data_IF_407884249329
#
_entry.id   IF_407884249329
#
_cell.length_a   1.000
_cell.length_b   1.000
_cell.length_c   1.000
_cell.angle_alpha   90.00
_cell.angle_beta   90.00
_cell.angle_gamma   90.00
#
_symmetry.space_group_name_H-M   'P 1'
#
loop_
_entity.id
_entity.type
_entity.pdbx_description
1 polymer ?
#
# COMPACT_ATOMS: atom_id res chain seq x y z
N UNK A 1 1.15 31.90 -14.53
CA UNK A 1 1.77 30.61 -13.73
C UNK A 1 1.88 29.42 -13.92
N UNK A 2 2.67 28.79 -14.34
CA UNK A 2 2.43 27.12 -15.17
C UNK A 2 2.09 26.37 -14.22
N UNK A 3 1.09 25.21 -14.31
CA UNK A 3 0.14 24.40 -13.64
C UNK A 3 1.68 23.51 -13.05
N UNK A 4 1.73 23.45 -11.74
CA UNK A 4 2.99 22.61 -11.16
C UNK A 4 2.58 20.86 -11.70
N UNK A 5 3.70 20.68 -12.41
CA UNK A 5 3.30 19.12 -12.76
C UNK A 5 2.90 18.08 -11.55
N UNK A 6 1.81 17.03 -11.83
CA UNK A 6 1.43 16.01 -11.48
C UNK A 6 2.27 14.71 -10.50
N UNK A 7 3.71 14.89 -10.74
CA UNK A 7 4.48 13.95 -10.68
C UNK A 7 4.63 14.02 -9.16
N UNK A 8 5.15 15.33 -8.74
CA UNK A 8 5.69 15.76 -7.49
C UNK A 8 4.36 15.49 -6.70
N UNK A 9 3.28 15.91 -6.87
CA UNK A 9 2.23 15.20 -5.96
C UNK A 9 1.96 14.35 -5.57
N UNK A 10 1.78 13.49 -6.69
CA UNK A 10 1.47 11.61 -6.03
C UNK A 10 2.60 11.52 -5.74
N UNK A 11 4.08 11.86 -6.01
CA UNK A 11 5.40 11.01 -4.85
C UNK A 11 5.86 11.33 -4.28
N UNK A 12 5.28 12.73 -3.59
CA UNK A 12 5.42 13.27 -2.12
C UNK A 12 4.43 12.75 -0.98
N UNK A 13 3.42 12.37 -2.02
CA UNK A 13 2.17 11.56 -1.29
C UNK A 13 2.10 10.14 -0.74
N UNK A 14 3.21 9.37 -1.92
CA UNK A 14 3.27 8.01 -1.56
C UNK A 14 4.47 7.66 -0.67
N UNK A 15 4.97 8.04 -0.04
CA UNK A 15 6.10 8.21 1.12
C UNK A 15 5.42 7.72 2.29
N UNK A 16 5.20 6.53 2.99
CA UNK A 16 4.45 6.34 4.42
C UNK A 16 5.16 6.88 5.34
N UNK A 17 4.55 7.89 6.01
CA UNK A 17 4.36 9.29 7.31
C UNK A 17 3.68 9.13 8.00
N UNK A 18 2.51 8.27 8.30
CA UNK A 18 1.80 8.59 9.20
C UNK A 18 1.77 7.10 10.38
N UNK A 19 1.42 7.23 11.48
CA UNK A 19 1.88 6.19 12.27
C UNK A 19 0.65 4.68 11.67
N UNK A 20 -0.44 5.14 11.59
CA UNK A 20 -0.82 3.85 11.07
C UNK A 20 -0.45 3.10 9.54
N UNK A 21 0.42 3.78 8.90
CA UNK A 21 1.24 3.19 7.94
C UNK A 21 2.29 2.42 8.62
N UNK A 22 2.94 3.16 9.28
CA UNK A 22 3.93 2.28 10.21
C UNK A 22 3.96 1.11 11.38
N UNK A 23 2.76 1.09 11.58
CA UNK A 23 1.52 0.22 12.11
C UNK A 23 1.30 -1.10 11.29
N UNK A 24 0.88 -0.82 10.10
CA UNK A 24 0.92 -1.68 9.13
C UNK A 24 2.02 -2.75 8.62
N UNK A 25 3.21 -1.57 8.25
CA UNK A 25 4.67 -1.87 8.39
C UNK A 25 4.85 -2.98 9.14
N UNK A 26 4.81 -3.11 10.64
CA UNK A 26 4.70 -3.20 11.58
C UNK A 26 4.26 -4.54 11.80
N UNK A 27 2.98 -4.98 11.53
CA UNK A 27 2.03 -5.92 12.10
C UNK A 27 2.26 -7.35 10.35
N UNK A 28 2.59 -6.63 9.07
CA UNK A 28 3.05 -6.97 8.05
C UNK A 28 4.51 -7.67 8.29
N UNK A 29 5.30 -6.73 8.73
CA UNK A 29 6.52 -7.01 8.72
C UNK A 29 6.67 -8.14 9.77
N UNK A 30 6.35 -8.27 11.37
CA UNK A 30 6.27 -9.56 12.02
C UNK A 30 5.77 -10.43 11.35
N UNK A 31 4.76 -10.63 10.82
CA UNK A 31 4.21 -11.82 9.91
C UNK A 31 5.33 -12.59 8.83
N UNK A 32 5.93 -11.81 8.02
CA UNK A 32 7.20 -11.38 7.07
C UNK A 32 8.15 -12.19 7.56
N UNK A 33 8.73 -11.98 8.72
CA UNK A 33 9.83 -11.89 9.55
C UNK A 33 9.59 -13.55 10.42
N UNK A 34 8.69 -13.62 10.73
CA UNK A 34 8.28 -14.93 11.42
C UNK A 34 8.02 -16.17 10.33
N UNK A 35 7.42 -15.90 8.89
CA UNK A 35 7.57 -16.80 7.92
C UNK A 35 9.12 -16.90 7.15
N UNK A 36 9.78 -15.81 7.48
CA UNK A 36 11.17 -16.27 7.20
C UNK A 36 12.16 -16.90 7.50
N UNK A 37 11.81 -16.80 9.09
CA UNK A 37 12.58 -17.38 9.93
C UNK A 37 12.55 -18.59 10.37
N UNK A 38 11.30 -19.17 10.17
CA UNK A 38 10.82 -20.64 10.31
C UNK A 38 11.26 -21.55 9.44
N UNK A 39 12.64 -21.46 9.20
CA UNK A 39 13.41 -22.56 7.96
C UNK A 39 13.90 -24.10 8.83
N UNK A 40 13.29 -24.42 9.74
CA UNK A 40 13.21 -25.91 10.09
C UNK A 40 11.81 -26.31 10.15
N UNK A 41 11.68 -26.81 8.82
CA UNK A 41 10.46 -27.46 8.79
C UNK A 41 10.20 -28.23 7.31
N UNK A 42 10.08 -29.38 7.14
CA UNK A 42 9.70 -30.11 5.88
C UNK A 42 9.10 -29.05 4.66
N UNK A 43 9.92 -29.10 3.26
CA UNK A 43 9.51 -28.16 2.05
C UNK A 43 8.31 -28.13 1.55
N UNK A 44 7.09 -29.36 2.39
CA UNK A 44 6.22 -29.92 1.18
C UNK A 44 5.53 -28.64 0.96
N UNK A 45 4.89 -27.64 1.51
CA UNK A 45 4.47 -26.94 0.68
C UNK A 45 4.92 -25.47 1.23
N UNK A 46 4.85 -24.40 0.10
CA UNK A 46 5.71 -23.35 0.03
C UNK A 46 3.92 -22.02 0.72
N UNK A 47 2.58 -22.78 0.82
CA UNK A 47 1.54 -22.50 1.99
C UNK A 47 1.66 -21.30 2.65
N UNK A 48 3.14 -21.12 3.55
CA UNK A 48 2.80 -20.34 4.49
C UNK A 48 3.33 -19.02 4.00
N UNK A 49 4.41 -19.07 3.03
CA UNK A 49 4.07 -17.61 1.84
C UNK A 49 3.02 -17.01 1.65
N UNK A 50 2.35 -17.90 1.09
CA UNK A 50 1.06 -17.57 0.32
C UNK A 50 0.08 -16.93 1.79
N UNK A 51 0.11 -17.96 2.71
CA UNK A 51 -0.78 -17.42 3.83
C UNK A 51 -0.13 -16.06 4.40
N UNK A 52 1.17 -15.37 4.77
CA UNK A 52 1.35 -14.36 4.84
C UNK A 52 0.91 -13.26 4.08
N UNK A 53 0.75 -13.52 2.71
CA UNK A 53 0.05 -12.58 1.70
C UNK A 53 -1.55 -12.05 1.90
N UNK A 54 -1.90 -13.16 2.83
CA UNK A 54 -3.44 -13.52 3.15
C UNK A 54 -3.56 -11.58 4.46
N UNK A 55 -2.72 -11.49 5.32
CA UNK A 55 -2.51 -9.97 5.77
C UNK A 55 -2.66 -8.67 5.75
N UNK A 56 -1.94 -8.60 3.53
CA UNK A 56 -1.86 -7.48 3.13
C UNK A 56 -3.06 -6.74 2.98
N UNK A 57 -3.86 -7.78 2.32
CA UNK A 57 -5.30 -6.85 1.97
C UNK A 57 -6.09 -6.15 3.27
N UNK A 58 -6.43 -6.78 4.84
CA UNK A 58 -6.86 -6.51 5.74
C UNK A 58 -5.94 -5.11 6.33
N UNK A 59 -4.68 -5.31 6.59
CA UNK A 59 -3.60 -4.15 6.92
C UNK A 59 -4.05 -2.93 6.28
N UNK A 60 -3.96 -2.80 4.86
CA UNK A 60 -3.77 -1.94 3.88
C UNK A 60 -5.18 -1.61 3.84
N UNK A 61 -5.97 -1.88 3.81
CA UNK A 61 -7.70 -1.48 3.95
C UNK A 61 -7.45 -0.41 5.27
N UNK A 62 -7.29 -1.20 6.17
CA UNK A 62 -7.02 -0.71 7.55
C UNK A 62 -6.44 0.51 8.43
N UNK A 63 -5.22 0.55 7.88
CA UNK A 63 -4.22 1.85 7.42
C UNK A 63 -5.05 2.65 6.68
N UNK A 64 -5.53 2.03 5.90
CA UNK A 64 -6.53 3.26 4.80
C UNK A 64 -7.36 4.24 4.99
N UNK A 65 -8.15 3.47 5.90
CA UNK A 65 -9.89 3.75 6.65
C UNK A 65 -9.25 4.64 8.19
N UNK A 66 -8.31 4.53 9.28
CA UNK A 66 -7.83 4.82 10.34
C UNK A 66 -7.41 6.16 10.32
N UNK A 67 -7.10 6.82 8.98
CA UNK A 67 -6.76 8.48 9.07
C UNK A 67 -7.83 9.39 8.12
N UNK A 68 -9.17 9.04 7.94
CA UNK A 68 -10.08 9.45 6.94
C UNK A 68 -10.07 11.00 6.95
N UNK A 69 -10.08 11.28 8.17
CA UNK A 69 -10.62 12.87 8.49
C UNK A 69 -9.33 13.85 8.19
N UNK A 70 -8.01 13.39 8.23
CA UNK A 70 -7.37 14.51 7.64
C UNK A 70 -6.84 14.51 6.28
N UNK A 71 -6.73 13.16 5.67
CA UNK A 71 -6.82 12.81 4.55
C UNK A 71 -7.80 13.65 3.56
N UNK A 72 -9.28 13.58 4.11
CA UNK A 72 -10.79 14.00 3.36
C UNK A 72 -9.94 15.48 3.06
N UNK A 73 -9.33 16.33 4.46
CA UNK A 73 -8.82 17.45 3.93
C UNK A 73 -7.98 17.68 3.55
N UNK A 74 -6.93 16.58 3.18
CA UNK A 74 -6.26 16.87 1.71
C UNK A 74 -6.43 16.61 0.32
N UNK A 75 -7.08 15.92 0.14
CA UNK A 75 -7.83 15.46 -0.62
C UNK A 75 -9.17 16.67 -1.11
N UNK A 76 -9.54 17.50 -0.62
CA UNK A 76 -10.07 18.64 -0.86
C UNK A 76 -9.49 19.95 -1.00
N UNK A 77 -8.24 19.73 -0.42
CA UNK A 77 -6.95 20.85 -1.24
C UNK A 77 -6.93 20.48 -2.49
N UNK A 78 -6.29 19.17 -2.75
CA UNK A 78 -5.83 18.90 -4.01
C UNK A 78 -6.68 18.99 -5.09
N UNK A 79 -8.21 18.59 -4.86
CA UNK A 79 -9.28 19.02 -5.79
C UNK A 79 -9.59 20.79 -6.03
N UNK A 80 -9.24 21.41 -5.13
CA UNK A 80 -9.52 22.58 -5.13
C UNK A 80 -8.31 23.32 -6.20
N UNK A 81 -7.09 22.89 -5.68
CA UNK A 81 -5.76 23.39 -6.85
C UNK A 81 -6.33 22.65 -7.94
N UNK A 82 -7.31 21.84 -8.59
CA UNK A 82 -7.51 21.33 -9.96
C UNK A 82 -6.64 20.20 -9.83
N UNK A 83 -6.91 19.36 -8.81
CA UNK A 83 -5.91 17.92 -8.71
C UNK A 83 -7.62 16.95 -9.34
N UNK A 84 -6.79 15.80 -10.02
CA UNK A 84 -7.89 14.96 -10.57
C UNK A 84 -8.11 13.50 -9.45
N UNK A 85 -8.85 13.29 -9.63
CA UNK A 85 -9.32 11.60 -8.73
C UNK A 85 -8.55 10.48 -8.87
N UNK A 86 -8.07 10.97 -10.09
CA UNK A 86 -6.50 9.81 -10.61
C UNK A 86 -5.73 9.68 -10.34
N UNK A 87 -4.89 11.50 -10.02
CA UNK A 87 -4.03 11.51 -9.64
C UNK A 87 -3.83 10.51 -7.74
N UNK A 88 -5.04 11.36 -6.77
CA UNK A 88 -5.17 10.62 -5.22
C UNK A 88 -5.18 9.32 -5.50
N UNK A 89 -5.88 8.58 -6.53
CA UNK A 89 -5.93 6.94 -6.41
C UNK A 89 -4.30 6.78 -6.63
N UNK A 90 -3.83 6.99 -7.92
CA UNK A 90 -2.01 6.77 -8.12
C UNK A 90 -1.26 6.99 -6.44
N UNK A 91 -1.59 8.03 -6.00
CA UNK A 91 -0.57 8.74 -4.72
C UNK A 91 -1.25 7.47 -3.63
N UNK A 92 -2.03 7.23 -3.64
CA UNK A 92 -2.56 5.93 -2.05
C UNK A 92 -2.21 4.35 -2.96
N UNK A 93 -2.24 4.45 -4.33
CA UNK A 93 -1.94 3.04 -4.75
C UNK A 93 -0.27 2.82 -4.39
N UNK A 94 0.67 3.39 -5.02
CA UNK A 94 1.80 3.83 -4.81
C UNK A 94 2.29 3.49 -3.22
N UNK A 95 1.26 4.32 -2.25
CA UNK A 95 2.15 4.28 -0.91
C UNK A 95 1.41 3.07 -0.45
N UNK A 96 0.28 2.12 -0.65
CA UNK A 96 -0.14 0.60 -0.28
C UNK A 96 1.12 -0.43 -0.70
N UNK A 97 1.55 0.25 -2.19
CA UNK A 97 2.33 -0.65 -2.53
C UNK A 97 3.81 -0.62 -1.65
N UNK A 98 4.50 0.68 -1.70
CA UNK A 98 5.73 1.03 -1.05
C UNK A 98 5.50 0.07 0.49
N UNK A 99 4.46 0.48 0.90
CA UNK A 99 4.03 -0.44 2.35
C UNK A 99 4.38 -1.75 2.76
N UNK A 100 3.67 -2.48 1.25
CA UNK A 100 3.91 -3.98 1.50
C UNK A 100 4.80 -4.04 0.90
N UNK A 101 5.85 -3.63 -0.05
CA UNK A 101 6.89 -4.09 -0.22
C UNK A 101 8.45 -3.86 0.93
N UNK A 102 7.94 -2.72 1.67
CA UNK A 102 8.83 -2.62 2.78
C UNK A 102 8.32 -3.42 3.49
N UNK A 103 7.36 -3.91 3.96
CA UNK A 103 6.90 -4.99 5.30
C UNK A 103 7.66 -6.45 4.85
N UNK A 104 7.43 -7.06 3.65
CA UNK A 104 7.84 -8.02 3.23
C UNK A 104 9.23 -8.14 2.45
N UNK A 105 10.13 -7.01 2.30
CA UNK A 105 11.70 -6.89 2.13
C UNK A 105 12.31 -7.97 2.95
N UNK A 106 11.92 -8.68 3.89
CA UNK A 106 13.22 -9.69 4.37
C UNK A 106 12.61 -11.29 3.74
N UNK A 107 11.53 -11.08 3.32
CA UNK A 107 11.37 -12.52 2.53
C UNK A 107 11.46 -12.65 0.76
N UNK A 108 11.56 -10.85 -0.05
CA UNK A 108 12.11 -10.82 -0.73
C UNK A 108 13.63 -10.95 -0.75
N UNK A 109 14.32 -10.72 0.28
CA UNK A 109 16.13 -10.52 0.39
C UNK A 109 16.12 -12.29 0.32
N UNK A 110 15.60 -13.19 0.95
CA UNK A 110 15.56 -14.52 1.71
C UNK A 110 15.26 -15.10 0.07
N UNK A 111 14.16 -14.97 -0.60
CA UNK A 111 13.59 -15.77 -1.91
C UNK A 111 14.66 -15.42 -3.24
N UNK A 112 15.35 -13.62 -3.11
CA UNK A 112 16.34 -13.58 -3.36
C UNK A 112 18.26 -14.43 -3.87
N UNK A 113 18.32 -14.33 -2.27
CA UNK A 113 19.42 -15.44 -1.92
C UNK A 113 19.24 -16.96 -2.36
N UNK A 114 18.04 -17.35 -2.07
CA UNK A 114 17.86 -18.78 -2.47
C UNK A 114 17.38 -19.14 -3.90
N UNK A 115 16.83 -18.32 -4.84
CA UNK A 115 16.53 -18.80 -5.61
C UNK A 115 17.43 -18.60 -6.89
N UNK A 116 17.97 -19.78 -8.24
CA UNK A 116 18.19 -19.30 -9.34
C UNK A 116 17.45 -18.55 -10.53
N UNK A 117 16.26 -18.48 -10.10
CA UNK A 117 15.12 -18.38 -11.36
C UNK A 117 14.74 -17.11 -10.93
N UNK A 118 14.65 -15.69 -11.82
CA UNK A 118 13.96 -14.60 -11.52
C UNK A 118 12.44 -14.67 -11.48
N UNK A 119 12.15 -15.46 -12.33
CA UNK A 119 10.45 -15.60 -12.36
C UNK A 119 9.54 -15.89 -10.94
N UNK A 120 10.72 -16.83 -10.15
CA UNK A 120 10.42 -16.94 -8.62
C UNK A 120 10.58 -15.51 -7.54
N UNK A 121 11.07 -14.59 -8.42
CA UNK A 121 11.23 -13.96 -7.46
C UNK A 121 10.37 -12.49 -7.71
N UNK A 122 10.35 -12.33 -9.35
CA UNK A 122 9.36 -11.42 -9.88
C UNK A 122 7.56 -11.49 -9.75
N UNK A 123 7.77 -12.81 -9.71
CA UNK A 123 5.91 -13.04 -9.42
C UNK A 123 5.28 -12.42 -7.71
N UNK A 124 5.89 -12.86 -6.88
CA UNK A 124 5.37 -12.77 -5.53
C UNK A 124 5.92 -10.67 -5.33
N UNK A 125 6.45 -10.67 -6.20
CA UNK A 125 6.61 -8.81 -5.78
C UNK A 125 5.61 -8.21 -6.51
N UNK A 126 5.56 -8.53 -8.04
CA UNK A 126 4.32 -8.10 -8.91
C UNK A 126 3.06 -7.83 -7.74
N UNK A 127 2.98 -9.12 -6.99
CA UNK A 127 1.36 -9.63 -6.14
C UNK A 127 1.06 -8.62 -5.15
N UNK A 128 2.50 -8.40 -4.30
CA UNK A 128 2.29 -7.56 -3.50
C UNK A 128 2.57 -6.16 -4.36
N UNK A 129 3.10 -5.45 -4.83
CA UNK A 129 2.48 -4.36 -5.35
C UNK A 129 1.28 -4.05 -5.55
N UNK A 130 0.64 -5.02 -6.55
CA UNK A 130 -1.06 -4.92 -6.85
C UNK A 130 -1.84 -4.51 -5.70
N UNK A 131 -1.81 -5.93 -4.53
CA UNK A 131 -2.63 -5.93 -3.29
C UNK A 131 -2.23 -5.25 -2.36
N UNK A 132 -1.09 -4.74 -2.61
CA UNK A 132 -1.17 -4.02 -1.50
C UNK A 132 -1.52 -2.32 -2.00
N UNK A 133 -1.09 -1.97 -3.36
CA UNK A 133 -1.71 -0.51 -3.89
C UNK A 133 -3.18 -0.45 -3.89
N UNK A 134 -3.69 -1.56 -4.28
CA UNK A 134 -5.31 -2.01 -5.01
C UNK A 134 -5.88 -1.81 -3.25
N UNK A 135 -5.45 -2.25 -2.63
CA UNK A 135 -6.08 -2.74 -1.46
C UNK A 135 -6.32 -1.07 -0.18
N UNK A 136 -5.10 -0.63 -0.54
CA UNK A 136 -4.85 1.22 0.38
C UNK A 136 -5.61 1.96 -0.27
N UNK A 137 -5.95 2.03 -1.85
CA UNK A 137 -6.44 2.62 -2.52
C UNK A 137 -7.91 2.50 -2.81
N UNK A 138 -8.94 1.66 -2.36
CA UNK A 138 -10.11 1.01 -2.32
C UNK A 138 -10.88 1.99 -1.65
N UNK A 139 -10.60 2.01 -0.16
CA UNK A 139 -11.11 3.22 0.64
C UNK A 139 -10.78 4.33 0.39
N UNK A 140 -9.63 5.39 -0.49
CA UNK A 140 -10.19 6.61 -0.99
C UNK A 140 -11.01 6.69 -2.21
N UNK A 141 -11.04 5.25 -3.34
CA UNK A 141 -11.75 5.57 -3.93
C UNK A 141 -13.18 5.80 -3.61
N UNK A 142 -13.85 4.75 -2.48
CA UNK A 142 -15.18 4.99 -1.97
C UNK A 142 -15.65 6.20 -1.21
N UNK A 143 -14.46 7.22 -1.10
CA UNK A 143 -14.46 8.32 -0.10
C UNK A 143 -14.56 9.76 -0.97
N UNK A 144 -14.20 9.46 -2.42
CA UNK A 144 -13.85 10.56 -3.54
C UNK A 144 -14.94 10.55 -4.15
N UNK A 145 -15.74 9.76 -4.06
CA UNK A 145 -17.31 9.60 -4.82
C UNK A 145 -18.70 9.16 -3.86
N UNK A 146 -18.02 9.53 -2.40
CA UNK A 146 -19.39 9.64 -1.79
C UNK A 146 -20.08 10.77 -1.64
N UNK A 147 -21.42 11.42 -1.24
CA UNK A 147 -22.02 11.93 -1.18
C UNK A 147 -21.61 13.11 -0.28
N UNK A 148 -20.65 12.86 0.91
CA UNK A 148 -20.31 13.47 1.70
C UNK A 148 -19.34 14.78 1.35
N UNK A 149 -18.41 13.48 0.51
CA UNK A 149 -17.22 14.85 -0.36
C UNK A 149 -17.15 15.42 -1.01
N UNK A 150 -18.72 15.50 -1.83
CA UNK A 150 -19.53 16.30 -2.73
C UNK A 150 -20.03 17.43 -1.80
N UNK A 151 -20.39 17.24 -0.78
CA UNK A 151 -21.26 18.18 0.16
C UNK A 151 -20.23 19.02 0.89
N UNK A 152 -18.94 18.25 1.15
CA UNK A 152 -17.88 19.33 2.00
C UNK A 152 -17.19 20.19 0.69
N UNK A 153 -16.92 19.48 -0.71
CA UNK A 153 -16.61 20.59 -1.09
C UNK A 153 -17.37 21.73 -1.88
N UNK A 154 -18.63 22.13 -1.82
CA UNK A 154 -19.41 23.23 -1.82
C UNK A 154 -19.60 23.99 -0.81
N UNK A 155 -19.59 23.50 0.37
CA UNK A 155 -19.42 24.53 1.76
C UNK A 155 -18.22 25.03 1.56
#
# INVERSE_FOLDING_TARGET
>A
MEKPSWTPIVLSGAIPREATDLLAILVMGTVALEASLATIGPAAFNSRLWLSLLVVPPTCALASVSTTTRRTREELALFAYGGSSWQILLRYFFRGALIALIAFSPIILQVFLATTSIFELTVPVIVLFLVGGLFYSLPSLRRIRSSSFVENYKS
#
